data_IF_323682950159
#
_entry.id   IF_323682950159
#
_cell.length_a   1.000
_cell.length_b   1.000
_cell.length_c   1.000
_cell.angle_alpha   90.00
_cell.angle_beta   90.00
_cell.angle_gamma   90.00
#
_symmetry.space_group_name_H-M   'P 1'
#
loop_
_entity.id
_entity.type
_entity.pdbx_description
1 polymer ?
#
# COMPACT_ATOMS: atom_id res chain seq x y z
N UNK A 1 0.41 -19.22 -1.72
CA UNK A 1 -0.77 -18.14 -1.52
C UNK A 1 -1.09 -18.15 0.27
N UNK A 2 -1.08 -19.03 0.98
CA UNK A 2 -1.14 -18.77 2.05
C UNK A 2 -1.00 -17.86 2.91
N UNK A 3 0.75 -18.05 2.64
CA UNK A 3 1.58 -17.69 3.61
C UNK A 3 1.36 -15.85 3.45
N UNK A 4 1.74 -15.49 2.01
CA UNK A 4 1.71 -14.63 1.66
C UNK A 4 0.31 -13.14 1.56
N UNK A 5 -1.27 -14.17 1.62
CA UNK A 5 -2.04 -13.51 1.94
C UNK A 5 -2.89 -14.11 2.89
N UNK A 6 -3.25 -12.63 3.94
CA UNK A 6 -4.71 -13.07 4.63
C UNK A 6 -6.04 -12.63 3.91
N UNK A 7 -7.06 -13.46 4.32
CA UNK A 7 -8.16 -13.31 3.45
C UNK A 7 -9.26 -13.46 4.74
N UNK A 8 -9.57 -13.04 5.55
CA UNK A 8 -10.27 -13.42 6.48
C UNK A 8 -11.86 -13.70 6.34
N UNK A 9 -12.41 -13.23 5.39
CA UNK A 9 -13.86 -13.09 4.66
C UNK A 9 -13.47 -13.56 3.10
N UNK A 10 -13.56 -14.51 2.76
CA UNK A 10 -13.44 -15.38 1.74
C UNK A 10 -14.66 -15.55 0.59
N UNK A 11 -14.72 -14.76 -0.61
CA UNK A 11 -15.95 -14.43 -1.23
C UNK A 11 -15.68 -15.57 -2.33
N UNK A 12 -15.90 -16.40 -2.77
CA UNK A 12 -15.44 -16.98 -4.04
C UNK A 12 -16.03 -16.96 -5.55
N UNK A 13 -17.58 -16.43 -5.26
CA UNK A 13 -18.52 -15.48 -6.05
C UNK A 13 -18.12 -13.57 -6.05
N UNK A 14 -17.26 -13.40 -5.21
CA UNK A 14 -16.96 -12.29 -5.34
C UNK A 14 -16.39 -11.66 -6.72
N UNK A 15 -16.79 -10.48 -7.47
CA UNK A 15 -16.74 -10.25 -8.98
C UNK A 15 -15.51 -9.53 -9.01
N UNK A 16 -14.71 -9.25 -8.54
CA UNK A 16 -13.44 -8.39 -8.06
C UNK A 16 -12.66 -8.62 -6.78
N UNK A 17 -11.70 -8.63 -6.76
CA UNK A 17 -10.30 -8.27 -5.30
C UNK A 17 -10.16 -6.88 -5.71
N UNK A 18 -9.88 -6.80 -3.88
CA UNK A 18 -8.82 -5.90 -3.46
C UNK A 18 -7.88 -6.37 -2.62
N UNK A 19 -6.51 -6.00 -3.76
CA UNK A 19 -5.49 -6.52 -3.04
C UNK A 19 -4.79 -5.02 -2.27
N UNK A 20 -5.03 -5.01 -0.81
CA UNK A 20 -4.06 -4.26 0.14
C UNK A 20 -2.68 -4.30 0.39
N UNK A 21 -1.61 -3.48 0.25
CA UNK A 21 -0.10 -3.77 0.76
C UNK A 21 0.11 -2.64 1.74
N UNK A 22 0.71 -3.93 2.52
CA UNK A 22 1.26 -2.71 4.12
C UNK A 22 2.03 -1.51 4.24
N UNK A 23 1.79 -0.50 5.17
CA UNK A 23 2.77 0.31 4.79
C UNK A 23 3.84 -0.11 5.75
N UNK A 24 5.06 0.95 5.87
CA UNK A 24 6.42 0.21 6.60
C UNK A 24 6.24 -0.03 7.87
N UNK A 25 6.15 -1.10 8.29
CA UNK A 25 6.63 -1.88 9.24
C UNK A 25 5.04 -2.82 9.74
N UNK A 26 4.14 -2.32 8.75
CA UNK A 26 2.92 -3.42 8.96
C UNK A 26 2.56 -4.72 9.17
N UNK A 27 1.33 -4.99 9.40
CA UNK A 27 1.13 -6.36 8.91
C UNK A 27 0.03 -6.35 7.88
N UNK A 28 -0.53 -7.53 8.61
CA UNK A 28 -1.77 -8.04 7.55
C UNK A 28 -2.69 -8.05 7.95
N UNK A 29 -3.23 -7.67 9.15
CA UNK A 29 -4.53 -7.64 10.19
C UNK A 29 -5.50 -6.60 9.99
N UNK A 30 -4.78 -5.13 9.53
CA UNK A 30 -5.42 -3.90 9.66
C UNK A 30 -6.70 -4.22 8.09
N UNK A 31 -6.18 -4.11 6.88
CA UNK A 31 -6.41 -4.25 5.95
C UNK A 31 -7.46 -5.51 6.03
N UNK A 32 -7.11 -6.63 6.32
CA UNK A 32 -8.11 -8.42 6.00
C UNK A 32 -9.19 -7.68 6.77
N UNK A 33 -9.77 -6.85 8.10
CA UNK A 33 -10.64 -6.52 8.35
C UNK A 33 -11.70 -5.71 7.52
N UNK A 34 -10.88 -4.91 6.54
CA UNK A 34 -11.90 -4.71 5.47
C UNK A 34 -12.96 -5.52 4.73
N UNK A 35 -12.32 -6.89 4.78
CA UNK A 35 -13.84 -7.71 4.22
C UNK A 35 -14.78 -7.26 4.64
N UNK A 36 -14.87 -7.46 5.81
CA UNK A 36 -15.94 -7.29 6.88
C UNK A 36 -16.74 -5.95 6.06
N UNK A 37 -16.11 -4.91 6.18
CA UNK A 37 -16.95 -3.69 6.09
C UNK A 37 -17.24 -3.32 4.40
N UNK A 38 -16.60 -4.16 3.52
CA UNK A 38 -17.08 -3.98 2.02
C UNK A 38 -17.91 -5.21 1.31
N UNK A 39 -18.44 -4.29 0.28
CA UNK A 39 -19.56 -5.32 -0.34
C UNK A 39 -19.19 -6.77 -0.60
N UNK A 40 -20.02 -7.68 -0.76
CA UNK A 40 -19.98 -9.32 -0.81
C UNK A 40 -19.50 -9.51 -2.61
N UNK A 41 -19.34 -8.58 -3.58
CA UNK A 41 -18.94 -8.35 -4.66
C UNK A 41 -17.18 -8.16 -4.44
N UNK A 42 -16.60 -7.74 -3.43
CA UNK A 42 -15.69 -7.93 -3.32
C UNK A 42 -14.86 -8.37 -2.60
N UNK A 43 -13.29 -9.56 -2.85
CA UNK A 43 -12.85 -9.99 -1.72
C UNK A 43 -11.88 -9.55 -1.76
N UNK A 44 -11.38 -9.03 -0.26
CA UNK A 44 -10.02 -8.84 0.44
C UNK A 44 -8.65 -9.53 0.64
N UNK A 45 -7.95 -9.50 -0.34
CA UNK A 45 -6.06 -10.19 -0.07
C UNK A 45 -5.27 -9.03 0.75
N UNK A 46 -4.99 -9.08 1.88
CA UNK A 46 -4.19 -8.54 2.65
C UNK A 46 -3.03 -9.26 2.76
N UNK A 47 -2.10 -8.41 2.09
CA UNK A 47 -0.75 -8.79 2.04
C UNK A 47 0.23 -9.23 3.73
N UNK A 48 0.75 -9.98 3.57
CA UNK A 48 1.62 -9.92 4.65
C UNK A 48 3.08 -10.62 4.45
N UNK A 49 3.93 -9.47 4.21
CA UNK A 49 5.10 -9.48 3.94
C UNK A 49 6.24 -10.74 4.96
N UNK A 50 7.37 -10.78 4.44
CA UNK A 50 8.32 -11.99 5.32
C UNK A 50 8.63 -10.66 6.32
N UNK A 51 9.29 -11.70 7.31
CA UNK A 51 9.42 -10.72 8.63
C UNK A 51 8.99 -10.66 9.91
N UNK A 52 7.56 -10.86 9.50
CA UNK A 52 6.42 -10.45 10.34
C UNK A 52 5.48 -11.59 10.30
N UNK A 53 4.63 -11.65 11.74
CA UNK A 53 2.92 -12.49 11.94
C UNK A 53 3.85 -13.68 11.91
N UNK A 54 3.15 -14.97 11.25
CA UNK A 54 3.47 -16.17 10.73
C UNK A 54 4.84 -16.73 10.13
N UNK A 55 5.13 -15.10 9.28
CA UNK A 55 6.25 -14.99 8.35
C UNK A 55 7.35 -14.62 9.16
N UNK A 56 7.48 -14.51 10.70
CA UNK A 56 8.69 -13.97 11.53
C UNK A 56 9.99 -14.33 11.34
N UNK A 57 10.05 -15.91 10.68
CA UNK A 57 11.14 -16.27 11.09
C UNK A 57 11.55 -16.35 8.90
N UNK A 58 10.93 -15.67 8.67
CA UNK A 58 11.68 -15.64 6.87
C UNK A 58 12.71 -14.00 7.10
N UNK A 59 13.29 -14.23 6.23
CA UNK A 59 14.06 -12.64 6.26
C UNK A 59 13.61 -11.99 5.67
N UNK A 60 13.88 -10.88 5.89
CA UNK A 60 13.36 -9.36 5.29
C UNK A 60 13.45 -9.15 3.94
N UNK A 61 12.42 -8.64 3.43
CA UNK A 61 13.10 -8.00 1.68
C UNK A 61 14.02 -6.79 1.82
N UNK A 62 15.03 -7.18 1.03
CA UNK A 62 16.05 -6.46 1.13
C UNK A 62 15.96 -5.57 -0.08
N UNK A 63 15.20 -5.55 -1.23
CA UNK A 63 14.58 -4.65 -2.46
C UNK A 63 13.16 -4.86 -2.51
N UNK A 64 13.03 -3.21 -3.35
CA UNK A 64 11.76 -3.48 -3.65
C UNK A 64 11.58 -4.89 -4.62
N UNK A 65 12.30 -5.21 -5.44
CA UNK A 65 12.08 -5.94 -6.78
C UNK A 65 11.82 -7.82 -6.07
N UNK A 66 12.75 -8.18 -4.25
CA UNK A 66 12.33 -8.92 -4.34
C UNK A 66 10.96 -9.26 -4.07
N UNK A 67 9.94 -8.35 -3.45
CA UNK A 67 9.12 -7.68 -2.84
C UNK A 67 7.64 -8.49 -4.08
N UNK A 68 8.02 -7.45 -5.25
CA UNK A 68 8.00 -7.14 -6.47
C UNK A 68 7.49 -8.82 -7.44
N UNK A 69 8.62 -9.70 -7.46
CA UNK A 69 8.98 -10.99 -7.79
C UNK A 69 8.02 -12.08 -7.21
N UNK A 70 8.08 -12.11 -5.89
CA UNK A 70 7.29 -12.60 -4.67
C UNK A 70 5.44 -12.63 -4.69
N UNK A 71 4.68 -11.55 -4.60
CA UNK A 71 3.87 -10.76 -5.07
C UNK A 71 3.47 -11.19 -6.11
N UNK A 72 4.21 -11.28 -7.30
CA UNK A 72 3.90 -11.37 -8.90
C UNK A 72 3.48 -12.68 -9.26
N UNK A 73 4.81 -13.99 -8.59
CA UNK A 73 4.96 -15.15 -9.11
C UNK A 73 3.39 -15.54 -7.91
N UNK A 74 3.30 -15.50 -7.10
CA UNK A 74 2.51 -15.87 -6.16
C UNK A 74 0.94 -15.51 -6.60
N UNK A 75 0.51 -14.28 -7.06
CA UNK A 75 -0.21 -14.26 -7.19
C UNK A 75 -0.88 -14.49 -8.25
N UNK A 76 0.00 -14.26 -9.28
CA UNK A 76 -0.47 -14.37 -10.67
C UNK A 76 -1.57 -15.04 -11.33
N UNK A 77 -1.89 -16.45 -10.96
CA UNK A 77 -3.07 -17.22 -11.08
C UNK A 77 -4.17 -16.51 -10.57
N UNK A 78 -4.41 -15.86 -9.21
CA UNK A 78 -5.60 -15.17 -9.00
C UNK A 78 -5.91 -13.69 -9.49
N UNK A 79 -4.72 -13.28 -9.94
CA UNK A 79 -4.54 -11.88 -11.00
C UNK A 79 -5.38 -12.17 -12.08
N UNK A 80 -5.44 -13.28 -12.68
CA UNK A 80 -5.93 -13.91 -14.01
C UNK A 80 -7.38 -14.00 -14.15
N UNK A 81 -7.68 -14.64 -12.87
CA UNK A 81 -9.21 -15.22 -12.55
C UNK A 81 -10.65 -14.06 -12.70
N UNK A 82 -10.46 -13.05 -12.13
CA UNK A 82 -10.78 -11.87 -12.19
C UNK A 82 -10.59 -10.55 -11.89
N UNK A 83 -10.78 -9.93 -12.35
CA UNK A 83 -10.50 -8.12 -12.17
C UNK A 83 -10.05 -7.88 -10.38
N UNK A 84 -9.43 -6.89 -10.53
CA UNK A 84 -8.56 -6.98 -9.64
C UNK A 84 -8.35 -5.17 -9.33
N UNK A 85 -8.40 -4.74 -7.82
CA UNK A 85 -8.00 -2.81 -7.87
C UNK A 85 -6.61 -3.96 -6.76
N UNK A 86 -5.44 -2.24 -6.61
CA UNK A 86 -4.76 -2.32 -5.45
C UNK A 86 -4.94 -1.17 -4.86
N UNK A 87 -4.67 -1.82 -3.29
CA UNK A 87 -4.50 -0.41 -2.15
C UNK A 87 -3.31 -0.41 -1.69
N UNK A 88 -2.97 0.94 -1.39
CA UNK A 88 -1.43 0.99 -0.91
C UNK A 88 -1.22 2.15 0.06
N UNK A 89 -0.68 1.74 1.12
CA UNK A 89 -0.67 3.34 2.05
C UNK A 89 0.72 3.44 2.14
N UNK A 90 1.53 4.41 2.08
CA UNK A 90 2.25 5.08 2.53
C UNK A 90 3.66 3.94 1.41
N UNK A 91 4.63 3.28 2.25
CA UNK A 91 5.44 2.49 1.66
C UNK A 91 4.24 1.58 0.57
N UNK A 92 3.32 0.66 1.07
CA UNK A 92 2.11 0.18 -0.11
C UNK A 92 1.88 1.10 -0.84
N UNK A 93 1.89 2.47 -0.79
CA UNK A 93 1.21 2.93 -2.01
C UNK A 93 2.68 2.89 -3.35
N UNK A 94 3.75 2.99 -2.64
CA UNK A 94 4.86 2.62 -4.25
C UNK A 94 5.47 1.10 -4.42
N UNK A 95 4.97 -0.32 -3.38
CA UNK A 95 4.92 -1.20 -3.78
C UNK A 95 3.88 -2.13 -4.50
N UNK A 96 2.63 -1.45 -4.05
CA UNK A 96 1.26 -1.69 -5.01
C UNK A 96 1.96 -1.02 -6.64
N UNK A 97 2.32 0.05 -6.96
CA UNK A 97 2.73 0.90 -8.26
C UNK A 97 3.50 -0.31 -8.60
N UNK A 98 4.65 -0.09 -8.04
CA UNK A 98 5.61 -1.17 -8.55
C UNK A 98 5.26 -2.92 -9.21
N UNK A 99 4.11 -3.28 -8.25
CA UNK A 99 4.09 -4.69 -8.63
C UNK A 99 2.77 -4.16 -10.07
N UNK A 100 2.31 -3.26 -10.02
CA UNK A 100 1.03 -3.21 -11.32
C UNK A 100 2.02 -2.83 -12.74
N UNK A 101 2.99 -2.21 -12.29
CA UNK A 101 3.97 -1.71 -13.94
C UNK A 101 4.61 -2.98 -13.84
N UNK A 102 4.56 -4.43 -13.30
CA UNK A 102 5.58 -5.09 -13.48
C UNK A 102 4.53 -6.03 -14.07
N UNK A 103 3.65 -6.44 -13.64
CA UNK A 103 1.96 -7.57 -14.35
C UNK A 103 1.77 -6.34 -15.93
N UNK A 104 2.04 -5.47 -15.68
CA UNK A 104 1.65 -4.82 -17.31
C UNK A 104 2.51 -5.22 -18.41
N UNK A 105 3.96 -5.13 -17.73
CA UNK A 105 5.15 -4.93 -18.67
C UNK A 105 5.49 -6.78 -19.00
N UNK A 106 5.39 -7.75 -18.13
CA UNK A 106 5.51 -8.82 -18.21
C UNK A 106 4.27 -9.83 -18.41
N UNK A 107 3.01 -9.48 -17.54
CA UNK A 107 2.01 -10.34 -18.30
C UNK A 107 1.24 -9.82 -18.87
N UNK A 108 0.90 -8.57 -19.06
CA UNK A 108 0.07 -7.73 -19.87
C UNK A 108 -1.64 -7.39 -18.91
N UNK A 109 -0.97 -7.88 -17.70
CA UNK A 109 -2.14 -7.76 -16.69
C UNK A 109 -2.49 -6.26 -16.01
N UNK A 110 -3.21 -5.82 -15.46
CA UNK A 110 -3.40 -4.61 -15.03
C UNK A 110 -4.80 -4.43 -13.94
N UNK A 111 -4.33 -3.25 -13.10
CA UNK A 111 -5.48 -3.19 -12.05
C UNK A 111 -6.19 -2.75 -12.89
N UNK A 112 -7.53 -2.84 -12.19
CA UNK A 112 -8.49 -2.01 -12.63
C UNK A 112 -8.93 0.08 -12.34
N UNK A 113 -8.11 -0.65 -11.21
CA UNK A 113 -7.98 0.78 -10.58
C UNK A 113 -6.92 0.34 -9.32
N UNK A 114 -5.81 1.91 -9.12
CA UNK A 114 -4.82 1.85 -8.41
C UNK A 114 -4.91 3.20 -7.50
N UNK A 115 -5.20 2.32 -6.00
CA UNK A 115 -5.39 3.35 -5.01
C UNK A 115 -3.93 3.63 -4.07
N UNK A 116 -3.98 5.01 -4.36
CA UNK A 116 -2.51 5.30 -3.41
C UNK A 116 -2.84 5.94 -2.10
N UNK A 117 -1.88 6.05 -0.73
CA UNK A 117 -2.37 6.70 0.25
C UNK A 117 -1.19 7.14 0.95
N UNK A 118 -1.07 8.16 1.33
CA UNK A 118 -0.47 9.00 2.31
C UNK A 118 1.40 8.94 1.35
N UNK A 119 1.40 9.00 0.53
CA UNK A 119 2.78 9.23 -0.34
C UNK A 119 2.94 9.97 -1.60
N UNK A 120 3.93 10.45 -1.70
CA UNK A 120 4.37 11.44 -3.08
C UNK A 120 4.41 10.33 -4.23
N UNK A 121 4.38 10.83 -5.20
CA UNK A 121 4.76 9.40 -6.24
C UNK A 121 6.46 9.32 -6.57
N UNK A 122 6.63 8.37 -6.69
CA UNK A 122 7.62 7.37 -6.82
C UNK A 122 8.90 8.17 -7.21
N UNK A 123 8.26 9.13 -8.54
CA UNK A 123 9.18 9.92 -9.08
C UNK A 123 9.42 11.33 -8.56
N UNK A 124 8.83 11.74 -7.80
CA UNK A 124 8.75 13.23 -7.26
C UNK A 124 10.19 13.34 -6.49
N UNK A 125 10.84 14.52 -6.74
CA UNK A 125 11.92 15.09 -5.89
C UNK A 125 11.29 15.11 -4.27
N UNK A 126 10.18 15.59 -3.99
CA UNK A 126 9.39 15.81 -2.62
C UNK A 126 9.70 14.30 -1.88
N UNK A 127 9.87 13.37 -2.33
CA UNK A 127 10.09 11.41 -1.65
C UNK A 127 11.29 11.53 -1.20
N UNK A 128 12.35 12.30 -1.49
CA UNK A 128 13.95 12.43 -1.57
C UNK A 128 14.39 12.88 0.28
N UNK A 129 14.28 12.48 1.26
CA UNK A 129 15.32 13.13 2.45
C UNK A 129 16.56 13.19 2.06
N UNK A 130 17.13 14.06 2.83
CA UNK A 130 18.76 14.07 3.06
C UNK A 130 19.42 13.34 3.61
N UNK A 131 18.11 12.71 5.16
CA UNK A 131 18.93 11.38 5.58
C UNK A 131 18.18 10.42 5.63
N UNK A 132 18.50 9.27 5.46
CA UNK A 132 18.46 8.17 5.35
C UNK A 132 17.90 7.43 6.67
N UNK A 133 16.37 7.36 7.23
CA UNK A 133 15.84 6.69 8.53
C UNK A 133 16.43 5.95 8.78
N UNK A 134 16.55 4.93 8.15
CA UNK A 134 17.20 3.51 8.25
C UNK A 134 18.39 3.15 8.89
N UNK A 135 19.26 4.09 8.34
CA UNK A 135 20.90 4.26 9.00
C UNK A 135 20.89 4.63 10.59
N UNK A 136 19.68 5.37 10.89
CA UNK A 136 19.48 6.13 12.66
C UNK A 136 19.35 5.11 13.27
N UNK A 137 19.82 5.46 14.48
CA UNK A 137 20.28 4.45 15.64
C UNK A 137 18.63 4.29 16.46
N UNK A 138 18.72 3.18 17.21
CA UNK A 138 17.39 3.26 17.79
C UNK A 138 16.68 4.02 18.90
N UNK A 139 17.69 4.97 18.91
CA UNK A 139 17.17 6.02 20.02
C UNK A 139 16.80 7.17 19.18
N UNK A 140 17.37 7.53 18.15
CA UNK A 140 16.93 8.42 17.01
C UNK A 140 16.12 8.23 16.01
N UNK A 141 16.02 6.85 15.91
CA UNK A 141 14.42 6.50 15.59
C UNK A 141 13.36 6.48 16.19
N UNK A 142 13.49 6.22 17.35
CA UNK A 142 12.21 6.88 18.29
C UNK A 142 11.99 8.06 18.58
N UNK A 143 13.21 9.07 18.48
CA UNK A 143 12.62 10.46 18.74
C UNK A 143 12.11 10.94 17.16
N UNK A 144 12.26 10.38 16.33
CA UNK A 144 11.90 10.49 14.84
C UNK A 144 10.53 10.15 15.31
N UNK A 145 10.33 8.92 15.08
CA UNK A 145 8.63 8.95 15.27
C UNK A 145 8.03 9.25 15.90
N UNK A 146 8.17 9.80 17.50
CA UNK A 146 7.57 10.67 17.93
C UNK A 146 7.38 11.96 17.47
N UNK A 147 8.10 12.20 16.80
CA UNK A 147 8.36 13.79 16.47
C UNK A 147 7.35 13.95 15.12
N UNK A 148 7.03 13.01 14.68
CA UNK A 148 6.21 12.70 12.91
C UNK A 148 4.65 12.43 13.44
N UNK A 149 4.40 11.75 14.36
CA UNK A 149 2.98 11.58 14.93
C UNK A 149 2.29 10.26 14.36
N UNK A 150 3.20 9.59 13.44
CA UNK A 150 3.00 8.66 12.48
C UNK A 150 2.88 7.29 13.42
N UNK A 151 3.44 7.25 14.59
CA UNK A 151 3.40 5.72 15.50
C UNK A 151 1.95 5.94 17.24
N UNK A 152 1.29 4.92 17.12
CA UNK A 152 0.59 5.23 17.91
C UNK A 152 1.16 4.94 19.38
N UNK A 153 0.81 5.69 20.08
CA UNK A 153 1.53 6.32 21.60
C UNK A 153 1.65 5.11 22.43
N UNK A 154 0.48 3.98 22.19
CA UNK A 154 0.85 2.95 23.40
C UNK A 154 1.66 2.07 22.73
N UNK A 155 1.75 1.94 21.27
CA UNK A 155 3.15 0.81 20.67
C UNK A 155 4.32 1.76 20.83
N UNK A 156 4.39 3.00 21.03
CA UNK A 156 5.68 4.07 21.76
C UNK A 156 5.92 3.65 22.97
N UNK A 157 5.16 3.01 24.02
CA UNK A 157 5.21 3.08 25.45
C UNK A 157 5.28 1.83 25.99
N UNK A 158 5.80 0.57 25.31
CA UNK A 158 5.19 -1.03 25.19
C UNK A 158 6.57 -1.20 24.71
N UNK A 159 7.84 -1.19 24.99
CA UNK A 159 9.46 -1.77 24.80
C UNK A 159 9.24 -2.94 24.36
N UNK A 160 8.42 -3.88 24.48
CA UNK A 160 8.10 -5.70 23.74
C UNK A 160 7.40 -5.38 22.25
N UNK A 161 6.59 -4.82 22.37
CA UNK A 161 5.80 -4.10 21.09
C UNK A 161 7.24 -3.59 20.45
N UNK A 162 7.78 -2.83 20.52
CA UNK A 162 8.37 -1.67 19.71
C UNK A 162 10.08 -2.24 19.09
N UNK A 163 10.03 -3.49 20.23
CA UNK A 163 11.38 -4.32 20.00
C UNK A 163 10.82 -5.45 19.06
N UNK A 164 9.70 -5.65 18.40
CA UNK A 164 9.23 -6.64 17.43
C UNK A 164 9.05 -5.64 16.38
N UNK A 165 8.35 -4.54 16.72
CA UNK A 165 7.94 -3.94 15.43
C UNK A 165 8.83 -3.09 15.09
N UNK A 166 10.49 -2.57 15.25
CA UNK A 166 11.62 -1.59 15.28
C UNK A 166 12.07 -2.48 13.66
N UNK A 167 12.31 -4.07 13.80
CA UNK A 167 13.45 -4.46 12.24
C UNK A 167 12.43 -4.34 11.46
N UNK A 168 11.33 -4.60 11.20
CA UNK A 168 10.24 -4.66 10.38
C UNK A 168 9.84 -3.28 9.92
N UNK A 169 9.76 -2.48 10.80
CA UNK A 169 9.85 -0.67 10.49
C UNK A 169 11.16 -0.43 9.46
N UNK A 170 12.10 -0.70 9.92
CA UNK A 170 13.46 -0.46 9.24
C UNK A 170 14.09 -0.96 8.22
N UNK A 171 13.59 -2.46 8.40
CA UNK A 171 13.99 -3.08 6.99
C UNK A 171 13.00 -2.85 5.62
N UNK A 172 11.79 -2.24 6.16
CA UNK A 172 10.48 -1.77 4.91
C UNK A 172 11.07 -0.49 4.69
N UNK A 173 11.61 0.13 5.70
CA UNK A 173 11.99 2.04 5.28
C UNK A 173 13.59 2.20 4.05
N UNK A 174 14.07 0.70 4.54
CA UNK A 174 15.57 0.70 3.73
C UNK A 174 15.08 0.65 2.52
N UNK A 175 13.92 -0.70 1.94
CA UNK A 175 13.20 -0.82 0.87
C UNK A 175 13.06 0.28 0.24
N UNK A 176 12.22 1.24 0.99
CA UNK A 176 11.84 2.41 0.40
C UNK A 176 12.48 3.64 -0.31
N UNK A 177 13.29 3.76 1.13
CA UNK A 177 14.73 4.90 0.88
C UNK A 177 15.67 4.79 -0.36
N UNK A 178 15.48 3.65 -0.53
CA UNK A 178 16.87 2.55 -1.62
C UNK A 178 16.36 3.25 -3.17
N UNK A 179 14.66 3.44 -3.35
CA UNK A 179 14.02 3.46 -4.29
C UNK A 179 13.99 4.22 -5.27
N UNK A 180 14.70 4.27 -6.48
CA UNK A 180 14.97 5.50 -7.49
C UNK A 180 14.48 5.34 -8.50
N UNK A 181 13.70 6.08 -9.13
CA UNK A 181 12.56 6.18 -10.26
C UNK A 181 12.14 7.43 -11.17
N UNK A 182 12.94 7.36 -12.01
CA UNK A 182 12.35 8.47 -12.66
C UNK A 182 11.56 8.73 -13.66
N UNK A 183 10.98 9.92 -13.65
CA UNK A 183 9.49 9.99 -14.53
C UNK A 183 9.68 8.99 -15.80
N UNK A 184 9.19 8.68 -15.96
CA UNK A 184 8.75 8.13 -17.63
C UNK A 184 8.35 8.92 -18.55
N UNK A 185 8.96 8.61 -19.76
CA UNK A 185 8.44 9.95 -20.79
C UNK A 185 6.81 9.82 -21.23
N UNK A 186 6.14 8.63 -21.14
CA UNK A 186 4.81 8.56 -21.20
C UNK A 186 4.39 7.71 -20.29
N UNK A 187 2.70 7.95 -19.28
CA UNK A 187 2.51 7.19 -19.12
C UNK A 187 2.44 5.76 -18.54
N UNK A 188 2.99 4.74 -17.58
CA UNK A 188 3.39 3.59 -17.35
C UNK A 188 2.23 2.49 -17.42
N UNK A 189 1.38 3.01 -16.91
CA UNK A 189 0.06 2.46 -16.82
C UNK A 189 -1.42 3.10 -17.45
N UNK A 190 -2.33 2.58 -17.76
CA UNK A 190 -3.43 2.94 -18.12
C UNK A 190 -4.86 2.81 -17.28
N UNK A 191 -4.29 2.20 -16.08
CA UNK A 191 -5.87 2.00 -15.07
C UNK A 191 -6.09 3.36 -14.30
N UNK A 192 -7.17 3.75 -14.28
CA UNK A 192 -7.52 4.83 -13.18
C UNK A 192 -6.31 4.64 -11.84
N UNK A 193 -6.56 6.28 -11.23
CA UNK A 193 -5.16 6.24 -9.89
C UNK A 193 -6.20 6.80 -9.47
N UNK A 194 -6.55 6.64 -7.99
CA UNK A 194 -7.00 7.60 -6.49
C UNK A 194 -5.84 8.00 -5.94
N UNK A 195 -5.39 9.19 -5.32
CA UNK A 195 -4.39 9.12 -4.05
C UNK A 195 -5.60 9.35 -3.43
N UNK A 196 -5.56 9.37 -1.82
CA UNK A 196 -5.88 9.87 -0.74
C UNK A 196 -4.88 10.28 0.31
N UNK A 197 -5.14 11.09 1.23
CA UNK A 197 -4.23 11.82 2.23
C UNK A 197 -4.73 12.45 3.40
N UNK A 198 -4.20 12.34 4.09
CA UNK A 198 -4.28 13.39 5.62
C UNK A 198 -3.96 14.66 5.18
N UNK A 199 -5.21 15.74 5.68
CA UNK A 199 -4.72 16.69 5.22
C UNK A 199 -3.76 17.70 6.57
N UNK A 200 -3.50 17.07 7.47
CA UNK A 200 -2.40 17.15 8.78
C UNK A 200 -1.21 16.42 8.50
N UNK A 201 -1.18 15.47 7.90
CA UNK A 201 0.07 15.01 6.84
C UNK A 201 1.14 15.78 6.41
N UNK A 202 2.42 15.40 6.84
CA UNK A 202 3.77 16.20 5.67
C UNK A 202 3.03 16.38 4.11
N UNK A 203 3.50 17.61 3.58
CA UNK A 203 2.99 17.42 2.61
C UNK A 203 3.50 16.41 1.39
N UNK A 204 2.72 15.97 0.86
CA UNK A 204 3.09 15.04 -0.48
C UNK A 204 2.65 15.40 -1.72
N UNK A 205 3.61 14.92 -2.66
CA UNK A 205 3.10 15.38 -4.22
C UNK A 205 2.39 14.49 -4.75
N UNK A 206 1.08 15.10 -4.39
CA UNK A 206 0.45 14.00 -4.88
C UNK A 206 -0.16 13.84 -6.60
N UNK A 207 -0.17 15.28 -6.51
CA UNK A 207 -0.29 16.12 -8.36
C UNK A 207 1.22 14.82 -8.79
N UNK A 208 1.99 14.19 -9.00
CA UNK A 208 2.62 13.81 -9.68
C UNK A 208 2.40 12.65 -9.95
N UNK A 209 1.59 11.59 -9.48
CA UNK A 209 0.97 10.40 -9.36
C UNK A 209 -0.01 10.48 -10.66
N UNK A 210 -0.35 11.45 -11.00
CA UNK A 210 -1.47 11.68 -12.73
C UNK A 210 -0.56 11.38 -13.89
N UNK A 211 0.97 11.69 -13.89
CA UNK A 211 1.73 11.70 -15.02
C UNK A 211 2.57 9.60 -15.31
N UNK A 212 1.71 9.31 -14.08
CA UNK A 212 1.95 7.66 -14.21
C UNK A 212 0.81 6.86 -14.62
N UNK A 213 0.11 7.46 -15.40
CA UNK A 213 -1.26 6.67 -15.76
C UNK A 213 -1.71 7.79 -16.85
N UNK A 214 -2.40 6.80 -17.66
CA UNK A 214 -3.13 7.30 -18.77
C UNK A 214 -4.60 7.40 -18.55
N UNK A 215 -4.93 6.86 -17.53
CA UNK A 215 -6.72 6.82 -17.09
C UNK A 215 -7.07 8.07 -15.93
N UNK A 216 -8.35 8.09 -15.41
CA UNK A 216 -8.62 9.08 -14.90
C UNK A 216 -8.15 8.87 -13.76
N UNK A 217 -7.92 10.24 -13.16
CA UNK A 217 -7.02 10.44 -11.98
C UNK A 217 -7.92 11.36 -10.90
N UNK A 218 -7.76 11.33 -9.89
CA UNK A 218 -8.18 12.07 -8.79
C UNK A 218 -7.56 11.79 -6.85
N UNK A 219 -7.95 12.74 -6.80
CA UNK A 219 -7.51 12.91 -5.08
C UNK A 219 -8.43 13.39 -4.16
N UNK A 220 -8.46 12.54 -2.84
CA UNK A 220 -9.56 12.47 -1.76
C UNK A 220 -8.69 13.16 -0.69
N UNK A 221 -8.79 14.19 -0.02
CA UNK A 221 -8.24 14.52 1.28
C UNK A 221 -9.36 14.56 2.69
N UNK A 222 -8.87 13.90 3.43
CA UNK A 222 -9.44 13.61 4.58
C UNK A 222 -8.59 13.87 5.81
N UNK A 223 -9.50 14.68 6.95
CA UNK A 223 -8.84 15.01 7.98
C UNK A 223 -7.98 13.53 8.89
N UNK A 224 -7.04 14.45 9.53
CA UNK A 224 -6.13 14.11 9.92
C UNK A 224 -4.58 13.57 9.16
N UNK A 225 -3.88 13.11 10.41
CA UNK A 225 -2.33 12.95 9.79
C UNK A 225 -2.06 11.85 9.06
N UNK A 226 -1.03 11.42 9.01
CA UNK A 226 -0.46 9.94 8.16
C UNK A 226 -1.13 8.84 8.30
N UNK A 227 -1.85 8.58 9.67
CA UNK A 227 -2.63 7.20 9.59
C UNK A 227 -4.06 7.75 9.65
N UNK A 228 -4.51 8.80 9.12
CA UNK A 228 -6.05 9.46 9.06
C UNK A 228 -6.80 7.91 8.44
N UNK A 229 -6.13 6.98 8.09
CA UNK A 229 -7.08 5.99 7.83
C UNK A 229 -7.95 5.26 8.67
N UNK A 230 -7.19 5.55 9.77
CA UNK A 230 -7.46 5.08 10.93
C UNK A 230 -8.33 5.13 11.54
N UNK A 231 -8.97 6.34 11.66
CA UNK A 231 -10.33 7.15 12.21
C UNK A 231 -11.36 6.68 11.60
N UNK A 232 -12.42 5.83 12.36
CA UNK A 232 -13.21 4.99 12.10
C UNK A 232 -14.21 5.83 10.99
N UNK A 233 -14.56 7.23 10.99
CA UNK A 233 -15.71 8.39 9.99
C UNK A 233 -14.21 8.12 8.52
N UNK A 234 -13.25 8.51 8.75
CA UNK A 234 -12.17 8.39 7.64
C UNK A 234 -12.34 7.20 6.93
N UNK A 235 -12.31 6.07 7.56
CA UNK A 235 -11.92 4.79 7.22
C UNK A 235 -13.45 4.48 6.53
N UNK A 236 -14.45 4.97 6.89
CA UNK A 236 -15.58 4.87 6.12
C UNK A 236 -16.10 4.66 4.72
N UNK A 237 -15.84 6.54 5.01
CA UNK A 237 -15.53 7.66 3.79
C UNK A 237 -14.28 7.28 2.69
N UNK A 238 -13.34 6.30 3.15
CA UNK A 238 -12.44 5.79 2.11
C UNK A 238 -12.72 4.59 1.40
N UNK A 239 -13.41 3.65 2.09
CA UNK A 239 -14.07 2.63 1.56
C UNK A 239 -15.28 2.51 0.64
N UNK A 240 -15.64 4.06 1.07
CA UNK A 240 -17.06 4.60 0.68
C UNK A 240 -16.63 4.33 -1.08
N UNK A 241 -15.57 5.68 -0.87
CA UNK A 241 -14.94 5.54 -2.29
C UNK A 241 -14.13 4.42 -3.22
N UNK A 242 -13.63 3.43 -2.50
CA UNK A 242 -13.29 2.36 -3.42
C UNK A 242 -14.37 1.57 -4.00
N UNK A 243 -15.54 1.49 -2.89
CA UNK A 243 -16.80 0.71 -3.67
C UNK A 243 -17.38 1.07 -5.01
N UNK A 244 -17.54 2.77 -4.52
CA UNK A 244 -17.90 3.52 -5.92
C UNK A 244 -16.98 3.10 -6.85
N UNK A 245 -15.89 3.40 -6.80
CA UNK A 245 -15.38 2.85 -8.07
C UNK A 245 -15.09 1.78 -8.71
N UNK A 246 -15.32 0.66 -7.94
CA UNK A 246 -14.73 -0.56 -8.12
C UNK A 246 -16.41 -1.44 -8.84
N UNK A 247 -17.65 -0.65 -8.71
CA UNK A 247 -18.76 -0.77 -8.76
C UNK A 247 -18.93 0.18 -10.78
N UNK A 248 -18.22 0.93 -10.94
CA UNK A 248 -18.29 1.60 -11.80
C UNK A 248 -17.66 1.13 -13.01
N UNK A 249 -16.35 0.50 -12.75
CA UNK A 249 -15.78 -0.47 -13.39
C UNK A 249 -16.05 -1.91 -13.43
N UNK A 250 -17.52 -2.18 -13.27
CA UNK A 250 -18.20 -3.27 -13.65
C UNK A 250 -19.51 -2.83 -14.55
N UNK A 251 -19.64 -1.60 -14.45
CA UNK A 251 -20.60 -1.16 -15.80
C UNK A 251 -19.71 -1.33 -17.15
N UNK A 252 -18.51 -0.75 -17.23
CA UNK A 252 -17.28 -0.92 -18.24
C UNK A 252 -17.13 -2.26 -19.19
N UNK A 253 -17.44 -3.25 -18.43
CA UNK A 253 -17.11 -4.65 -19.12
C UNK A 253 -18.56 -5.91 -19.93
N UNK A 254 -19.41 -4.87 -19.32
CA UNK A 254 -20.73 -5.19 -20.08
C UNK A 254 -21.24 -4.54 -21.27
#
# INVERSE_FOLDING_TARGET
MDKLVNCFYRRPDAISRLICFPWAGGGSLYNAQWGRLLDDSIEVYSLRLPGRESRSQEPFYQSLDQLVDEITAVLLPQLREKPFAFFGHSFGSLSSFATAVRLKEKHGLEPTHLFVSGASAPHSPARRSSQKRSELSDEEFLKWMTATQGTPVELLQNKEAMQLFLPSLKADLNVVENIVYEKPATPVLSCDLTCFDGTEDVPHDLAAWKDLTSGDFSIHMLPGGHFYLKDPANEKSLLQHISRYLATAEIDYF
#
